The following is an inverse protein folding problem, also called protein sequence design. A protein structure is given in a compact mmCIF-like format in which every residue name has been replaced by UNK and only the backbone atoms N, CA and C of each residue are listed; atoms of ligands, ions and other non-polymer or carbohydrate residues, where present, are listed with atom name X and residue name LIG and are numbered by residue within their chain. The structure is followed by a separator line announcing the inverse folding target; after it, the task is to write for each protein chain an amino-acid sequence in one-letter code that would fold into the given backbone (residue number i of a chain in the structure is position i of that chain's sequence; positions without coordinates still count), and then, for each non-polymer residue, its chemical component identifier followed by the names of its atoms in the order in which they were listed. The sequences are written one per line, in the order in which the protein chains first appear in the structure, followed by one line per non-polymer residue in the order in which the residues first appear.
data_IF_943021097112
#
_entry.id   IF_943021097112
#
_cell.length_a   1.000
_cell.length_b   1.000
_cell.length_c   1.000
_cell.angle_alpha   90.00
_cell.angle_beta   90.00
_cell.angle_gamma   90.00
#
_symmetry.space_group_name_H-M   'P 1'
#
loop_
_entity.id
_entity.type
_entity.pdbx_description
1 polymer ?
#
# COMPACT_ATOMS: atom_id res chain seq x y z
N UNK A 1 26.92 -31.13 28.63
CA UNK A 1 25.55 -31.19 29.00
C UNK A 1 24.91 -30.79 30.25
N UNK A 2 23.52 -30.09 30.09
CA UNK A 2 22.81 -29.07 30.65
C UNK A 2 22.16 -30.29 31.57
N UNK A 3 22.22 -29.50 32.97
CA UNK A 3 21.76 -30.53 33.94
C UNK A 3 19.92 -30.18 33.81
N UNK A 4 19.39 -30.28 33.03
CA UNK A 4 17.63 -30.11 33.59
C UNK A 4 17.27 -31.10 35.14
N UNK A 5 17.38 -30.13 35.80
CA UNK A 5 16.58 -30.48 37.14
C UNK A 5 14.99 -30.66 36.73
N UNK A 6 13.96 -32.04 36.56
CA UNK A 6 12.74 -31.73 36.84
C UNK A 6 11.79 -31.81 36.02
N UNK A 7 12.04 -32.00 34.48
CA UNK A 7 11.63 -31.97 33.83
C UNK A 7 10.10 -32.58 33.06
N UNK A 8 10.29 -33.85 34.05
CA UNK A 8 9.11 -35.04 34.10
C UNK A 8 7.64 -34.91 34.13
N UNK A 9 7.40 -33.66 34.72
CA UNK A 9 6.01 -33.34 35.36
C UNK A 9 4.57 -33.22 34.09
N UNK A 10 5.68 -32.59 33.23
CA UNK A 10 5.25 -31.91 31.80
C UNK A 10 4.70 -33.22 31.35
N UNK A 11 4.81 -35.00 31.29
CA UNK A 11 4.80 -35.28 30.73
C UNK A 11 4.12 -36.68 30.84
N UNK A 12 3.25 -37.63 30.18
CA UNK A 12 2.55 -38.56 30.06
C UNK A 12 3.23 -39.51 31.32
N UNK A 13 3.34 -40.06 32.00
CA UNK A 13 4.20 -41.53 32.40
C UNK A 13 3.73 -42.56 32.07
N UNK A 14 2.68 -43.20 31.37
CA UNK A 14 2.09 -43.96 30.18
C UNK A 14 2.65 -43.88 28.92
N UNK A 15 3.26 -42.86 28.20
CA UNK A 15 3.33 -42.64 27.25
C UNK A 15 4.63 -41.43 26.44
N UNK A 16 5.04 -40.64 27.71
CA UNK A 16 6.02 -40.07 27.34
C UNK A 16 5.63 -38.51 26.47
N UNK A 17 4.40 -38.30 25.97
CA UNK A 17 3.54 -37.51 25.47
C UNK A 17 2.83 -36.33 26.46
N UNK A 18 3.86 -34.75 26.09
CA UNK A 18 3.29 -33.63 26.76
C UNK A 18 1.87 -33.75 26.73
N UNK A 19 1.63 -32.75 28.13
CA UNK A 19 -0.09 -32.88 28.92
C UNK A 19 -0.28 -32.04 28.68
N UNK A 20 -1.86 -31.87 28.21
CA UNK A 20 -2.35 -30.50 28.20
C UNK A 20 -3.10 -30.27 29.41
N UNK A 21 -3.88 -28.81 29.61
CA UNK A 21 -4.50 -28.26 30.43
C UNK A 21 -6.12 -28.82 29.95
N UNK A 22 -7.04 -29.65 30.43
CA UNK A 22 -7.99 -29.73 30.04
C UNK A 22 -8.96 -29.30 30.57
N UNK A 23 -9.31 -29.11 31.71
CA UNK A 23 -9.69 -28.11 32.62
C UNK A 23 -9.02 -27.48 33.82
N UNK A 24 -9.49 -26.54 34.50
CA UNK A 24 -8.98 -25.76 35.67
C UNK A 24 -8.23 -26.39 36.97
N UNK A 25 -8.91 -28.42 37.01
CA UNK A 25 -8.33 -28.79 37.76
C UNK A 25 -7.46 -30.30 37.44
N UNK A 26 -8.04 -30.08 35.92
CA UNK A 26 -7.01 -31.54 35.34
C UNK A 26 -6.49 -31.11 34.00
N UNK A 27 -5.27 -31.86 33.73
CA UNK A 27 -4.07 -32.04 32.82
C UNK A 27 -4.55 -33.39 32.12
N UNK A 28 -4.68 -33.35 30.61
CA UNK A 28 -4.99 -34.37 29.99
C UNK A 28 -3.70 -34.80 29.00
N UNK A 29 -3.55 -36.01 28.66
CA UNK A 29 -2.61 -36.90 27.77
C UNK A 29 -3.53 -36.87 26.58
N UNK A 30 -2.74 -36.27 25.07
CA UNK A 30 -4.18 -35.68 24.03
C UNK A 30 -3.92 -37.68 23.20
N UNK A 31 -3.03 -37.99 23.55
CA UNK A 31 -2.82 -39.37 22.93
C UNK A 31 -3.36 -40.32 23.54
N UNK A 32 -3.27 -41.06 24.95
CA UNK A 32 -3.71 -41.78 25.64
C UNK A 32 -4.84 -41.47 26.81
N UNK A 33 -5.54 -40.44 27.09
CA UNK A 33 -6.43 -40.03 27.50
C UNK A 33 -6.09 -40.34 29.29
N UNK A 34 -5.37 -40.49 29.42
CA UNK A 34 -4.54 -41.08 30.79
C UNK A 34 -4.94 -38.83 31.79
N UNK A 35 -5.02 -39.04 32.53
CA UNK A 35 -5.58 -37.87 33.39
C UNK A 35 -4.69 -37.62 34.68
N UNK A 36 -3.95 -36.37 35.26
CA UNK A 36 -3.75 -35.83 36.46
C UNK A 36 -3.85 -34.23 37.09
N UNK A 37 -3.86 -34.77 38.15
CA UNK A 37 -4.45 -33.13 38.66
C UNK A 37 -3.47 -32.06 38.57
N UNK A 38 -4.04 -30.86 37.73
CA UNK A 38 -3.87 -29.69 37.24
C UNK A 38 -2.89 -29.16 38.48
N UNK A 39 -2.82 -29.36 39.98
CA UNK A 39 -2.36 -28.87 41.21
C UNK A 39 -0.86 -29.21 40.94
N UNK A 40 -0.59 -30.63 40.56
CA UNK A 40 0.87 -31.08 40.09
C UNK A 40 1.95 -30.10 39.63
N UNK A 41 1.50 -29.16 38.62
CA UNK A 41 2.10 -28.87 37.81
C UNK A 41 2.11 -26.84 38.20
N UNK A 42 0.90 -27.06 38.38
CA UNK A 42 0.56 -25.49 38.18
C UNK A 42 1.71 -24.40 38.82
N UNK A 43 2.83 -24.91 40.17
CA UNK A 43 3.62 -24.02 40.77
C UNK A 43 5.42 -24.54 40.50
N UNK A 44 5.45 -25.47 39.26
CA UNK A 44 6.88 -25.97 39.00
C UNK A 44 7.33 -25.18 37.72
N UNK A 45 8.08 -24.57 37.75
CA UNK A 45 8.92 -23.64 36.82
C UNK A 45 10.20 -24.81 36.35
N UNK A 46 10.18 -25.12 34.68
CA UNK A 46 11.68 -24.93 34.25
C UNK A 46 12.48 -24.39 34.19
N UNK A 47 13.41 -24.12 34.51
CA UNK A 47 14.80 -23.43 34.45
C UNK A 47 15.88 -24.05 33.52
N UNK A 48 16.15 -23.73 32.31
CA UNK A 48 17.25 -24.39 31.45
C UNK A 48 18.36 -22.87 31.27
N UNK A 49 19.89 -23.07 31.53
CA UNK A 49 20.88 -22.00 31.26
C UNK A 49 21.69 -22.98 29.43
N UNK A 50 21.73 -22.20 28.80
CA UNK A 50 22.28 -22.28 27.56
C UNK A 50 23.10 -21.40 26.74
N UNK A 51 24.61 -21.80 27.19
CA UNK A 51 25.71 -20.73 26.30
C UNK A 51 25.01 -20.72 24.57
N UNK A 52 26.17 -19.56 24.89
CA UNK A 52 26.78 -19.75 23.49
C UNK A 52 27.66 -20.47 22.70
N UNK A 53 28.44 -20.68 24.25
CA UNK A 53 29.51 -22.05 23.78
C UNK A 53 28.90 -23.39 23.77
N UNK A 54 27.74 -23.65 24.37
CA UNK A 54 26.99 -25.08 24.66
C UNK A 54 26.16 -25.25 23.20
N UNK A 55 25.66 -24.26 22.50
CA UNK A 55 25.24 -24.36 20.99
C UNK A 55 26.06 -24.36 20.29
N UNK A 56 27.63 -23.82 20.11
CA UNK A 56 28.54 -24.21 19.30
C UNK A 56 28.88 -25.40 19.39
N UNK A 57 29.32 -25.70 20.85
CA UNK A 57 29.90 -27.57 20.39
C UNK A 57 29.10 -28.10 20.03
N UNK A 58 27.91 -28.15 20.67
CA UNK A 58 26.80 -29.82 19.82
C UNK A 58 26.23 -29.33 18.53
N UNK A 59 26.16 -28.07 17.92
CA UNK A 59 26.58 -27.90 16.38
C UNK A 59 27.70 -28.09 16.03
N UNK A 60 28.85 -28.86 16.00
CA UNK A 60 29.87 -28.99 15.79
C UNK A 60 30.66 -27.78 14.89
N UNK A 61 30.47 -26.55 14.97
CA UNK A 61 30.82 -25.20 14.19
C UNK A 61 31.96 -24.78 14.84
N UNK A 62 32.89 -25.04 14.41
CA UNK A 62 34.56 -24.37 13.69
C UNK A 62 34.08 -22.83 13.87
N UNK A 63 34.98 -22.31 13.67
CA UNK A 63 34.99 -20.66 13.47
C UNK A 63 35.04 -20.09 12.11
N UNK A 64 34.42 -19.74 11.19
CA UNK A 64 34.66 -19.58 9.86
C UNK A 64 34.38 -18.02 9.72
N UNK A 65 35.42 -17.26 9.20
CA UNK A 65 35.07 -15.99 8.40
C UNK A 65 34.60 -15.99 7.33
N UNK A 66 33.31 -15.86 7.25
CA UNK A 66 33.16 -15.76 5.23
C UNK A 66 31.87 -16.10 4.97
N UNK A 67 30.94 -15.43 4.44
CA UNK A 67 29.57 -15.37 3.66
C UNK A 67 29.26 -16.74 3.55
N UNK A 68 28.47 -17.23 3.55
CA UNK A 68 27.83 -18.48 3.22
C UNK A 68 26.17 -17.71 2.06
N UNK A 69 26.25 -18.39 1.14
CA UNK A 69 24.97 -18.47 0.86
C UNK A 69 24.45 -19.54 0.48
N UNK A 70 22.67 -19.51 0.67
CA UNK A 70 22.18 -20.52 1.23
C UNK A 70 21.61 -21.16 -0.15
N UNK A 71 22.15 -22.39 -0.84
CA UNK A 71 22.06 -22.61 -2.41
C UNK A 71 20.18 -23.68 -1.92
N UNK A 72 19.35 -23.15 -2.54
CA UNK A 72 18.24 -23.93 -2.72
C UNK A 72 18.36 -25.38 -3.65
N UNK A 73 18.01 -26.43 -3.10
CA UNK A 73 18.24 -27.33 -4.62
C UNK A 73 16.89 -27.69 -5.47
N UNK A 74 17.31 -27.90 -6.18
CA UNK A 74 15.91 -28.44 -7.48
C UNK A 74 16.04 -29.90 -7.72
N UNK A 75 14.61 -29.68 -8.05
CA UNK A 75 14.28 -30.92 -8.64
C UNK A 75 13.27 -30.98 -9.93
N UNK A 76 13.45 -31.89 -11.06
CA UNK A 76 12.60 -32.06 -12.22
C UNK A 76 11.51 -32.55 -11.59
N UNK A 77 10.28 -31.82 -11.24
CA UNK A 77 8.76 -32.24 -11.27
C UNK A 77 8.20 -31.28 -11.12
N UNK A 78 7.05 -31.89 -11.87
CA UNK A 78 6.15 -30.66 -12.18
C UNK A 78 5.12 -30.42 -10.93
N UNK A 79 5.04 -28.73 -10.71
CA UNK A 79 4.29 -28.61 -10.30
C UNK A 79 2.74 -28.50 -10.17
N UNK A 80 2.02 -29.31 -9.65
CA UNK A 80 0.61 -29.88 -10.38
C UNK A 80 -0.07 -28.02 -9.88
N UNK A 81 0.50 -26.81 -9.16
CA UNK A 81 -0.10 -25.64 -8.70
C UNK A 81 0.39 -24.94 -9.75
N UNK A 82 1.33 -24.25 -10.48
CA UNK A 82 1.83 -23.23 -11.19
C UNK A 82 2.28 -24.12 -12.75
N UNK A 83 2.16 -25.28 -12.76
CA UNK A 83 2.57 -25.91 -13.97
C UNK A 83 4.28 -26.01 -14.42
N UNK A 84 5.01 -24.91 -13.56
CA UNK A 84 6.97 -25.23 -14.26
C UNK A 84 7.00 -26.17 -13.47
N UNK A 85 8.20 -26.85 -14.35
CA UNK A 85 8.34 -27.91 -14.44
C UNK A 85 9.30 -28.57 -13.24
N UNK A 86 9.80 -27.45 -12.76
CA UNK A 86 11.01 -27.61 -11.52
C UNK A 86 10.64 -27.29 -10.41
N UNK A 87 10.68 -27.69 -9.15
CA UNK A 87 10.31 -27.65 -8.23
C UNK A 87 11.69 -26.85 -7.07
N UNK A 88 11.55 -25.80 -6.32
CA UNK A 88 12.93 -26.26 -5.35
C UNK A 88 12.30 -27.08 -4.11
N UNK A 89 13.27 -27.25 -3.61
CA UNK A 89 12.76 -27.77 -1.94
C UNK A 89 13.72 -27.53 -1.23
N UNK A 90 12.93 -27.90 0.35
CA UNK A 90 14.69 -27.32 1.41
C UNK A 90 13.67 -28.86 2.20
N UNK A 91 15.17 -29.33 2.98
CA UNK A 91 14.78 -30.48 3.84
C UNK A 91 14.70 -29.63 5.51
N UNK A 92 13.81 -30.52 6.43
CA UNK A 92 13.46 -29.60 8.15
C UNK A 92 13.51 -31.47 8.74
N UNK A 93 14.07 -31.29 9.74
CA UNK A 93 13.62 -32.24 10.73
C UNK A 93 12.73 -31.64 11.67
N UNK A 94 11.59 -32.38 11.41
CA UNK A 94 10.41 -31.80 12.21
C UNK A 94 10.04 -32.53 13.06
N UNK A 95 10.94 -33.92 13.06
CA UNK A 95 10.73 -34.76 14.19
C UNK A 95 11.76 -35.95 14.70
N UNK A 96 11.57 -36.95 15.87
CA UNK A 96 13.10 -37.22 16.42
C UNK A 96 13.56 -38.17 15.17
N UNK A 97 15.07 -37.76 15.21
CA UNK A 97 16.13 -38.06 14.72
C UNK A 97 15.93 -39.65 13.99
N UNK A 98 15.44 -40.11 14.52
CA UNK A 98 15.07 -41.70 13.98
C UNK A 98 14.44 -41.50 12.65
N UNK A 99 13.74 -40.48 12.56
CA UNK A 99 12.48 -40.21 11.31
C UNK A 99 13.32 -39.75 10.22
N UNK A 100 13.11 -39.83 8.73
CA UNK A 100 13.70 -39.31 7.67
C UNK A 100 13.31 -37.57 7.32
N UNK A 101 14.05 -36.86 7.23
CA UNK A 101 13.75 -35.63 7.06
C UNK A 101 12.52 -35.20 6.14
N UNK A 102 11.59 -34.32 6.70
CA UNK A 102 10.28 -33.64 5.86
C UNK A 102 10.86 -33.26 4.87
N UNK A 103 10.62 -32.89 3.79
CA UNK A 103 10.94 -32.46 1.98
C UNK A 103 10.05 -30.98 2.11
N UNK A 104 10.26 -29.75 2.46
CA UNK A 104 9.40 -29.30 1.60
C UNK A 104 9.23 -28.70 0.56
N UNK A 105 8.25 -28.89 -0.27
CA UNK A 105 8.38 -28.60 -1.65
C UNK A 105 7.66 -26.87 -1.69
N UNK A 106 8.59 -26.07 -2.81
CA UNK A 106 8.87 -24.70 -3.23
C UNK A 106 8.50 -24.28 -4.53
N UNK A 107 7.55 -23.65 -4.76
CA UNK A 107 7.26 -23.84 -6.24
C UNK A 107 8.55 -22.69 -6.42
N UNK A 108 9.19 -22.82 -6.78
CA UNK A 108 10.10 -21.19 -7.74
C UNK A 108 9.41 -20.08 -7.90
N UNK A 109 8.21 -19.81 -8.50
CA UNK A 109 7.38 -19.12 -8.78
C UNK A 109 5.95 -19.09 -8.50
N UNK A 110 5.94 -19.62 -6.97
CA UNK A 110 4.65 -19.37 -6.49
C UNK A 110 4.46 -18.14 -5.83
N UNK A 111 4.02 -16.49 -6.51
CA UNK A 111 3.68 -15.79 -5.99
C UNK A 111 2.23 -15.98 -5.13
N UNK A 112 2.20 -15.31 -4.15
CA UNK A 112 0.58 -15.59 -3.39
C UNK A 112 -0.40 -14.86 -4.31
N UNK A 113 -0.40 -15.48 -5.38
CA UNK A 113 -1.83 -15.36 -6.33
C UNK A 113 -2.78 -15.57 -5.79
N UNK A 114 -3.93 -15.74 -4.95
CA UNK A 114 -5.42 -15.62 -4.17
C UNK A 114 -4.71 -16.46 -2.63
N UNK A 115 -5.11 -15.19 -1.80
CA UNK A 115 -5.83 -15.59 -0.77
C UNK A 115 -6.45 -14.75 -0.07
N UNK A 116 -6.40 -13.18 -0.23
CA UNK A 116 -6.63 -11.80 0.54
C UNK A 116 -7.53 -11.05 -0.69
N UNK A 117 -7.88 -11.65 -1.69
CA UNK A 117 -8.89 -10.61 -2.80
C UNK A 117 -10.19 -9.85 -2.11
N UNK A 118 -9.98 -9.92 -0.61
CA UNK A 118 -11.73 -9.63 -0.06
C UNK A 118 -11.27 -9.30 1.45
N UNK A 119 -9.66 -8.72 1.84
CA UNK A 119 -9.12 -8.49 2.76
C UNK A 119 -10.12 -7.60 3.90
N UNK A 120 -10.85 -6.64 3.39
CA UNK A 120 -11.51 -5.45 3.36
C UNK A 120 -12.85 -5.82 3.55
N UNK A 121 -13.36 -6.99 3.20
CA UNK A 121 -15.02 -7.44 3.07
C UNK A 121 -14.94 -7.47 4.70
N UNK A 122 -14.02 -8.30 5.60
CA UNK A 122 -14.14 -8.34 6.92
C UNK A 122 -14.43 -7.36 7.83
N UNK A 123 -14.33 -6.11 7.29
CA UNK A 123 -14.57 -4.87 8.01
C UNK A 123 -16.12 -4.61 7.77
N UNK A 124 -16.65 -5.26 6.73
CA UNK A 124 -18.24 -4.77 6.48
C UNK A 124 -18.33 -3.20 6.13
N UNK A 125 -17.65 -2.50 5.30
CA UNK A 125 -18.10 -1.56 4.75
C UNK A 125 -18.74 -1.26 4.04
N UNK A 126 -20.14 -0.53 4.24
CA UNK A 126 -21.09 0.34 3.48
C UNK A 126 -20.94 1.27 2.25
N UNK A 127 -19.85 1.70 2.24
CA UNK A 127 -19.14 2.80 1.33
C UNK A 127 -17.56 3.25 1.96
N UNK A 128 -17.40 3.86 0.50
CA UNK A 128 -15.94 4.45 0.59
C UNK A 128 -16.00 5.90 0.12
N UNK A 129 -15.46 6.91 0.80
CA UNK A 129 -15.20 7.99 0.28
C UNK A 129 -14.22 8.30 -0.12
N UNK A 130 -13.58 9.19 -0.94
CA UNK A 130 -11.98 9.18 -1.54
C UNK A 130 -12.49 10.51 -1.64
N UNK A 131 -11.24 11.33 -1.04
CA UNK A 131 -10.57 12.93 -1.66
C UNK A 131 -8.86 12.49 -1.79
N UNK A 132 -8.56 13.55 -3.08
CA UNK A 132 -7.25 13.53 -3.45
C UNK A 132 -6.92 13.96 -5.18
N UNK A 133 -6.05 13.39 -5.48
CA UNK A 133 -5.60 13.69 -6.99
C UNK A 133 -5.92 12.90 -8.17
N UNK A 134 -5.25 13.03 -9.15
CA UNK A 134 -5.38 12.57 -10.33
C UNK A 134 -4.94 11.01 -10.18
N UNK A 135 -4.34 10.19 -8.93
CA UNK A 135 -3.90 9.35 -8.33
C UNK A 135 -5.28 8.53 -7.86
N UNK A 136 -6.12 8.96 -8.09
CA UNK A 136 -7.34 8.53 -7.22
C UNK A 136 -8.91 8.92 -7.98
N UNK A 137 -8.65 10.39 -8.75
CA UNK A 137 -9.75 10.73 -9.91
C UNK A 137 -10.32 9.53 -10.68
N UNK A 138 -11.37 9.54 -10.24
CA UNK A 138 -12.54 8.31 -11.09
C UNK A 138 -12.99 8.99 -12.18
N UNK A 139 -12.49 10.15 -12.65
CA UNK A 139 -13.82 10.98 -13.54
C UNK A 139 -14.40 12.65 -13.42
N UNK A 140 -13.71 13.03 -12.18
CA UNK A 140 -14.64 14.73 -12.15
C UNK A 140 -13.53 15.47 -12.70
N UNK A 141 -12.59 15.48 -12.92
CA UNK A 141 -11.63 16.08 -14.24
C UNK A 141 -12.09 16.55 -15.24
N UNK A 142 -12.83 14.97 -15.92
CA UNK A 142 -13.36 15.26 -17.16
C UNK A 142 -14.72 15.34 -17.31
N UNK A 143 -15.00 15.90 -16.31
CA UNK A 143 -16.13 16.71 -16.19
C UNK A 143 -16.15 17.87 -16.07
N UNK A 144 -15.38 18.31 -15.88
CA UNK A 144 -14.89 19.70 -15.72
C UNK A 144 -13.89 19.85 -17.50
N UNK A 145 -13.33 19.42 -17.70
CA UNK A 145 -12.21 19.73 -18.26
C UNK A 145 -12.28 18.47 -19.76
N UNK A 146 -13.81 18.27 -20.93
CA UNK A 146 -14.52 17.07 -21.50
C UNK A 146 -13.20 16.93 -22.61
N UNK A 147 -12.55 18.16 -22.96
CA UNK A 147 -11.05 17.47 -24.21
C UNK A 147 -9.83 17.22 -23.63
N UNK A 148 -9.76 17.09 -22.43
CA UNK A 148 -8.66 16.74 -21.78
C UNK A 148 -8.26 15.08 -22.37
N UNK A 149 -7.19 14.95 -22.69
CA UNK A 149 -5.93 13.54 -22.97
C UNK A 149 -6.44 12.35 -21.96
N UNK A 150 -7.44 12.89 -21.20
CA UNK A 150 -7.73 11.60 -19.98
C UNK A 150 -9.57 10.96 -20.18
N UNK A 151 -9.88 11.94 -21.19
CA UNK A 151 -11.21 11.44 -21.57
C UNK A 151 -11.23 11.12 -23.13
N UNK A 152 -9.64 10.73 -23.21
CA UNK A 152 -9.76 9.91 -24.75
C UNK A 152 -8.62 8.60 -24.77
N UNK A 153 -8.82 7.93 -25.68
CA UNK A 153 -7.85 6.85 -25.99
C UNK A 153 -6.53 7.31 -25.98
N UNK A 154 -5.30 6.95 -25.42
CA UNK A 154 -5.23 5.60 -24.70
C UNK A 154 -5.42 5.33 -23.11
N UNK A 155 -5.89 6.29 -22.89
CA UNK A 155 -6.61 6.13 -20.98
C UNK A 155 -7.70 5.40 -21.21
N UNK A 156 -7.73 4.38 -20.29
CA UNK A 156 -8.73 3.09 -20.10
C UNK A 156 -8.85 1.97 -20.80
N UNK A 157 -7.83 2.33 -21.77
CA UNK A 157 -7.80 0.52 -22.70
C UNK A 157 -7.93 -0.21 -21.68
N UNK A 158 -7.42 -0.67 -20.85
CA UNK A 158 -7.91 -1.71 -20.23
C UNK A 158 -9.60 -2.20 -19.91
N UNK A 159 -9.96 -1.03 -19.85
CA UNK A 159 -11.78 -0.79 -19.85
C UNK A 159 -12.33 -1.05 -21.22
N UNK A 160 -12.43 -2.40 -22.17
CA UNK A 160 -12.47 -2.86 -22.89
C UNK A 160 -12.24 -1.17 -24.19
N UNK A 161 -11.18 -0.71 -24.16
CA UNK A 161 -11.12 0.63 -24.94
C UNK A 161 -12.32 1.56 -24.59
N UNK A 162 -12.37 2.14 -23.45
CA UNK A 162 -13.14 3.34 -23.49
C UNK A 162 -12.22 3.85 -22.39
N UNK A 163 -12.20 5.41 -22.53
CA UNK A 163 -11.72 6.28 -21.30
C UNK A 163 -12.96 6.50 -20.26
N UNK A 164 -12.67 6.37 -18.90
CA UNK A 164 -13.70 6.42 -17.79
C UNK A 164 -12.59 7.90 -16.76
N UNK A 165 -11.81 8.59 -17.57
CA UNK A 165 -11.28 9.70 -17.17
C UNK A 165 -10.61 9.40 -16.02
N UNK A 166 -10.45 8.21 -15.17
CA UNK A 166 -9.02 7.59 -14.87
C UNK A 166 -7.56 8.25 -15.39
N UNK A 167 -6.56 8.30 -14.66
CA UNK A 167 -5.35 8.84 -15.01
C UNK A 167 -4.51 7.76 -15.14
N UNK A 168 -4.53 6.30 -16.45
CA UNK A 168 -4.58 5.67 -16.23
C UNK A 168 -4.61 4.49 -18.07
N UNK A 169 -3.76 3.51 -18.10
CA UNK A 169 -4.52 2.41 -18.50
C UNK A 169 -5.65 1.60 -18.41
N UNK A 170 -5.96 1.56 -16.81
CA UNK A 170 -7.10 1.02 -16.42
C UNK A 170 -7.52 1.78 -15.02
N UNK A 171 -7.50 0.79 -13.95
CA UNK A 171 -8.30 0.82 -12.48
C UNK A 171 -7.17 1.70 -11.96
N UNK A 172 -7.38 2.62 -10.90
CA UNK A 172 -6.65 2.69 -9.85
C UNK A 172 -6.36 2.38 -8.58
N UNK A 173 -5.84 2.86 -7.71
CA UNK A 173 -5.61 2.03 -6.30
C UNK A 173 -6.94 1.72 -5.31
N UNK A 174 -7.94 3.08 -6.04
CA UNK A 174 -9.32 2.73 -5.05
C UNK A 174 -10.11 2.16 -5.64
N UNK A 175 -10.19 1.60 -6.44
CA UNK A 175 -11.11 0.44 -7.60
C UNK A 175 -10.49 -0.88 -7.02
N UNK A 176 -9.27 -0.85 -6.48
CA UNK A 176 -8.80 -2.54 -6.07
C UNK A 176 -9.61 -2.20 -4.44
N UNK A 177 -9.55 -1.12 -3.72
CA UNK A 177 -10.03 -0.88 -2.24
C UNK A 177 -11.13 -1.53 -2.48
N UNK A 178 -12.26 -0.46 -3.10
CA UNK A 178 -13.70 -0.73 -3.30
C UNK A 178 -13.93 -2.46 -3.90
N UNK A 179 -13.33 -2.96 -4.93
CA UNK A 179 -12.74 -4.31 -5.32
C UNK A 179 -13.22 -5.19 -3.80
N UNK A 180 -11.68 -5.32 -2.75
CA UNK A 180 -11.26 -5.86 -1.79
C UNK A 180 -12.36 -5.80 -0.90
N UNK A 181 -13.44 -4.45 -0.36
CA UNK A 181 -14.42 -4.25 0.65
C UNK A 181 -15.49 -5.20 -0.16
N UNK A 182 -15.51 -5.77 -1.53
CA UNK A 182 -17.10 -6.23 -2.23
C UNK A 182 -17.89 -5.04 -2.30
N UNK A 183 -17.34 -3.85 -2.26
CA UNK A 183 -18.20 -2.54 -3.09
C UNK A 183 -18.42 -2.62 -4.22
N UNK A 184 -19.05 -1.50 -4.88
CA UNK A 184 -18.94 -0.91 -6.65
C UNK A 184 -18.17 -0.15 -6.60
N UNK A 185 -17.64 0.06 -8.09
CA UNK A 185 -16.30 1.09 -7.82
C UNK A 185 -17.51 2.01 -7.42
N UNK A 186 -16.14 3.02 -6.77
CA UNK A 186 -16.46 4.64 -6.79
C UNK A 186 -17.15 5.52 -7.90
N UNK A 187 -18.24 6.41 -8.25
CA UNK A 187 -18.72 7.10 -9.08
C UNK A 187 -18.20 8.33 -8.49
N UNK A 188 -17.56 9.34 -9.90
CA UNK A 188 -16.95 10.63 -9.22
C UNK A 188 -18.15 11.29 -8.78
N UNK A 189 -17.72 12.34 -8.27
CA UNK A 189 -19.09 13.16 -7.81
C UNK A 189 -19.60 14.21 -8.88
N UNK A 190 -19.21 14.65 -9.66
CA UNK A 190 -19.55 15.30 -10.33
C UNK A 190 -20.18 14.69 -11.80
N UNK A 191 -20.08 13.15 -12.24
CA UNK A 191 -20.53 12.92 -13.23
C UNK A 191 -22.35 12.64 -12.84
N UNK A 192 -23.07 13.14 -13.71
CA UNK A 192 -24.44 13.49 -13.86
C UNK A 192 -25.10 11.77 -13.79
N UNK A 193 -24.41 11.13 -14.10
CA UNK A 193 -25.36 9.95 -14.05
C UNK A 193 -24.80 9.10 -13.11
N UNK A 194 -24.26 9.29 -12.23
CA UNK A 194 -23.54 8.92 -10.83
C UNK A 194 -25.27 8.63 -9.96
N UNK A 195 -25.50 7.02 -9.53
CA UNK A 195 -26.42 7.01 -8.82
C UNK A 195 -25.62 6.94 -7.18
N UNK A 196 -25.94 8.08 -6.40
CA UNK A 196 -25.29 8.18 -5.16
C UNK A 196 -26.24 7.67 -3.76
N UNK A 197 -26.99 6.13 -4.17
CA UNK A 197 -27.86 5.56 -3.70
C UNK A 197 -27.02 5.09 -1.97
N UNK A 198 -27.93 4.41 -1.01
CA UNK A 198 -27.58 4.09 0.02
C UNK A 198 -26.54 2.53 0.05
N UNK A 199 -25.87 3.05 0.48
CA UNK A 199 -24.51 1.43 0.31
C UNK A 199 -23.17 2.16 -0.29
N UNK A 200 -23.09 3.07 -1.17
CA UNK A 200 -22.48 3.59 -2.16
C UNK A 200 -21.45 5.06 -2.06
N UNK A 201 -20.06 4.44 -2.18
CA UNK A 201 -18.88 5.21 -1.81
C UNK A 201 -19.19 6.76 -3.12
N UNK A 202 -18.62 7.82 -2.87
CA UNK A 202 -18.25 9.05 -3.99
C UNK A 202 -17.15 9.39 -3.79
N UNK A 203 -16.37 9.21 -5.06
CA UNK A 203 -15.15 10.32 -5.26
C UNK A 203 -15.08 11.37 -5.57
N UNK A 204 -14.41 12.31 -4.60
CA UNK A 204 -14.56 13.91 -4.71
C UNK A 204 -12.95 14.18 -5.36
N UNK A 205 -11.94 13.48 -5.51
CA UNK A 205 -10.93 13.32 -5.87
C UNK A 205 -10.76 14.05 -7.34
N UNK A 206 -9.91 15.58 -7.99
CA UNK A 206 -9.37 15.83 -9.09
C UNK A 206 -8.46 16.26 -9.62
N UNK A 207 -8.07 15.42 -10.86
CA UNK A 207 -7.08 15.42 -11.46
C UNK A 207 -6.30 17.16 -11.30
N UNK A 208 -4.64 16.84 -10.77
CA UNK A 208 -4.44 18.24 -10.63
C UNK A 208 -4.28 19.10 -10.11
N UNK A 209 -5.23 18.28 -8.56
CA UNK A 209 -5.67 19.04 -7.63
C UNK A 209 -4.17 19.28 -6.50
N UNK A 210 -4.20 20.15 -5.59
CA UNK A 210 -3.65 20.66 -4.52
C UNK A 210 -3.93 20.93 -3.60
N UNK A 211 -3.02 20.59 -2.37
CA UNK A 211 -3.61 20.45 -0.88
C UNK A 211 -4.10 21.83 -0.47
N UNK A 212 -3.20 22.68 -1.11
CA UNK A 212 -2.71 24.39 -0.72
C UNK A 212 -4.23 25.19 -1.54
N UNK A 213 -4.90 25.52 -1.58
CA UNK A 213 -5.99 26.62 -2.18
C UNK A 213 -5.34 27.37 -3.21
N UNK A 214 -5.49 27.38 -4.24
CA UNK A 214 -4.93 28.15 -5.56
C UNK A 214 -4.35 29.46 -5.48
N UNK A 215 -5.18 30.10 -4.66
CA UNK A 215 -4.84 31.57 -4.03
C UNK A 215 -3.89 31.68 -3.35
N UNK A 216 -3.54 30.78 -2.42
CA UNK A 216 -2.63 30.35 -1.50
C UNK A 216 -0.98 29.98 -2.23
N UNK A 217 -1.24 29.30 -3.07
CA UNK A 217 -0.24 28.94 -4.31
C UNK A 217 -0.05 30.06 -4.86
N UNK A 218 -0.55 30.92 -5.27
CA UNK A 218 -0.48 32.40 -6.03
C UNK A 218 0.60 33.16 -5.22
N UNK A 219 -0.15 33.74 -4.10
CA UNK A 219 0.98 34.50 -3.06
C UNK A 219 2.40 33.93 -2.90
N UNK A 220 2.48 32.70 -2.82
CA UNK A 220 3.70 32.07 -3.26
C UNK A 220 3.90 31.92 -4.57
N UNK A 221 3.79 32.55 -5.34
CA UNK A 221 4.34 32.74 -7.29
C UNK A 221 4.18 31.35 -7.57
N UNK A 222 3.36 30.34 -7.73
CA UNK A 222 2.84 29.16 -8.02
C UNK A 222 1.60 29.37 -8.89
N UNK A 223 1.61 28.65 -10.01
CA UNK A 223 0.02 28.97 -10.68
C UNK A 223 -0.16 26.95 -10.44
N UNK A 224 -1.65 27.14 -10.37
CA UNK A 224 -1.64 25.39 -10.54
C UNK A 224 -2.62 25.29 -11.99
N UNK A 225 -2.07 24.80 -12.90
CA UNK A 225 -2.78 25.57 -14.21
C UNK A 225 -4.13 24.00 -14.56
N UNK A 226 -3.79 23.14 -13.96
CA UNK A 226 -4.87 22.00 -14.22
C UNK A 226 -6.39 21.88 -13.61
N UNK A 227 -6.11 22.07 -12.43
CA UNK A 227 -7.42 22.96 -11.81
C UNK A 227 -7.56 23.71 -10.81
N UNK A 228 -9.09 24.39 -10.50
CA UNK A 228 -8.90 24.97 -9.04
C UNK A 228 -10.02 24.24 -7.72
N UNK A 229 -9.83 23.10 -7.99
CA UNK A 229 -10.56 22.05 -7.06
C UNK A 229 -9.70 21.54 -6.33
N UNK A 230 -8.94 22.41 -5.08
CA UNK A 230 -8.46 21.93 -4.10
C UNK A 230 -9.02 21.21 -3.40
N UNK A 231 -8.06 20.40 -1.98
CA UNK A 231 -9.04 19.75 -1.09
C UNK A 231 -9.62 20.11 -0.74
N UNK A 232 -9.96 21.63 -0.17
CA UNK A 232 -10.72 22.64 0.45
C UNK A 232 -12.06 22.57 -0.35
N UNK A 233 -12.01 22.36 -1.72
CA UNK A 233 -13.25 22.77 -2.33
C UNK A 233 -14.01 21.13 -2.35
N UNK A 234 -13.26 20.16 -2.03
CA UNK A 234 -13.60 18.45 -2.04
C UNK A 234 -14.06 18.37 -0.87
N UNK A 235 -13.79 19.16 0.34
CA UNK A 235 -14.32 19.43 1.12
C UNK A 235 -16.02 19.98 1.25
N UNK A 236 -16.00 20.60 0.42
CA UNK A 236 -16.82 21.37 0.54
C UNK A 236 -18.09 20.77 -0.33
N UNK A 237 -17.62 20.02 -1.29
CA UNK A 237 -18.67 19.15 -2.23
C UNK A 237 -19.27 17.42 -1.16
N UNK A 238 -17.99 17.29 -0.77
CA UNK A 238 -18.00 16.40 0.15
C UNK A 238 -19.10 16.36 1.82
N UNK A 239 -18.88 17.38 2.17
CA UNK A 239 -19.87 18.39 3.00
C UNK A 239 -21.77 18.61 2.43
N UNK A 240 -21.12 19.18 1.17
CA UNK A 240 -22.42 19.36 0.20
C UNK A 240 -23.43 17.97 -0.01
N UNK A 241 -22.70 16.93 -0.40
CA UNK A 241 -23.16 15.74 -0.43
C UNK A 241 -24.16 14.94 0.98
N UNK A 242 -23.08 15.16 1.89
CA UNK A 242 -23.60 14.65 3.54
C UNK A 242 -24.87 15.31 3.96
N UNK A 243 -24.61 16.83 3.77
CA UNK A 243 -26.40 17.45 3.98
C UNK A 243 -27.02 17.09 3.65
N UNK A 244 -27.19 16.89 1.89
CA UNK A 244 -28.17 15.90 1.28
C UNK A 244 -28.72 14.56 1.94
N UNK A 245 -27.85 13.84 2.09
CA UNK A 245 -28.30 12.29 2.39
C UNK A 245 -27.96 12.41 4.76
N UNK A 246 -28.08 13.36 4.96
CA UNK A 246 -28.56 13.38 6.44
C UNK A 246 -29.31 14.23 7.32
N UNK A 247 -29.98 14.26 8.31
CA UNK A 247 -30.79 14.78 8.76
C UNK A 247 -30.38 15.71 9.57
N UNK A 248 -29.25 15.47 10.56
CA UNK A 248 -28.66 16.15 11.43
C UNK A 248 -27.01 14.98 11.82
N UNK A 249 -26.27 15.87 12.70
CA UNK A 249 -24.57 15.31 12.41
C UNK A 249 -25.11 13.67 13.09
N UNK A 250 -26.30 13.33 14.28
CA UNK A 250 -25.84 12.44 14.81
C UNK A 250 -26.55 11.44 13.82
N UNK A 251 -27.34 11.32 12.71
CA UNK A 251 -27.75 10.73 11.51
C UNK A 251 -26.61 10.24 10.63
N UNK A 252 -25.41 11.52 10.62
CA UNK A 252 -24.35 11.34 9.88
C UNK A 252 -23.47 10.38 10.49
N UNK A 253 -23.19 10.43 12.01
CA UNK A 253 -22.26 9.35 12.74
C UNK A 253 -22.52 8.13 12.72
N UNK A 254 -24.05 7.84 12.19
CA UNK A 254 -24.46 6.69 12.20
C UNK A 254 -24.73 5.91 10.93
N UNK A 255 -24.75 6.92 9.65
CA UNK A 255 -24.49 6.37 8.71
C UNK A 255 -22.89 6.56 8.05
N UNK A 256 -22.34 6.96 8.92
CA UNK A 256 -20.61 6.87 8.06
C UNK A 256 -19.40 6.31 9.26
N UNK A 257 -20.43 5.21 10.12
CA UNK A 257 -19.63 4.95 11.22
C UNK A 257 -18.69 3.49 10.45
N UNK A 258 -19.85 2.65 9.50
CA UNK A 258 -19.02 1.83 9.04
C UNK A 258 -18.48 1.96 7.31
N UNK A 259 -18.24 3.21 6.86
CA UNK A 259 -17.67 3.87 6.38
C UNK A 259 -15.92 3.82 5.81
N UNK A 260 -15.32 3.86 4.67
CA UNK A 260 -13.61 4.43 4.83
C UNK A 260 -13.59 5.04 4.44
N UNK A 261 -12.58 6.44 4.76
CA UNK A 261 -12.13 7.42 4.31
C UNK A 261 -11.23 7.20 3.81
N UNK A 262 -10.92 7.82 2.94
CA UNK A 262 -9.62 8.27 1.74
C UNK A 262 -9.38 9.40 2.10
N UNK A 263 -8.44 10.00 2.66
CA UNK A 263 -7.67 11.16 2.69
C UNK A 263 -6.54 11.65 1.81
N UNK A 264 -6.72 11.80 0.65
CA UNK A 264 -5.65 11.64 -0.41
C UNK A 264 -5.02 10.34 -1.52
N UNK A 265 -4.20 10.50 -2.22
CA UNK A 265 -2.99 11.23 -1.73
C UNK A 265 -3.45 12.42 -2.50
N UNK A 266 -3.12 13.12 -1.69
CA UNK A 266 -2.38 15.16 -1.94
C UNK A 266 -1.60 15.80 -1.53
N UNK A 267 -0.99 16.67 -2.42
CA UNK A 267 0.25 17.55 -1.89
C UNK A 267 0.72 17.42 -2.54
N UNK A 268 1.24 15.80 -3.18
CA UNK A 268 2.31 16.08 -4.33
C UNK A 268 2.19 16.95 -5.36
N UNK A 269 0.57 17.17 -5.80
CA UNK A 269 0.75 18.49 -7.05
C UNK A 269 1.09 20.14 -6.15
N UNK A 270 1.60 20.50 -5.07
CA UNK A 270 1.60 21.30 -4.82
C UNK A 270 3.51 21.65 -4.59
N UNK A 271 3.84 20.62 -4.57
CA UNK A 271 5.37 20.51 -4.93
C UNK A 271 5.91 20.36 -6.30
N UNK A 272 4.44 19.85 -6.88
CA UNK A 272 5.16 19.16 -8.29
C UNK A 272 5.15 21.16 -9.23
N UNK A 273 4.22 21.27 -9.06
CA UNK A 273 3.71 22.85 -9.73
C UNK A 273 4.99 23.79 -9.06
N UNK A 274 5.18 23.84 -7.81
CA UNK A 274 6.16 24.77 -7.56
C UNK A 274 7.89 24.99 -8.12
N UNK A 275 8.27 23.26 -7.96
CA UNK A 275 9.65 22.96 -8.36
C UNK A 275 9.41 23.29 -9.95
N UNK A 276 8.27 22.75 -11.05
CA UNK A 276 8.48 22.77 -12.42
C UNK A 276 8.55 24.39 -12.96
N UNK A 277 7.98 25.58 -11.87
CA UNK A 277 8.06 26.85 -12.17
C UNK A 277 9.27 27.68 -11.68
N UNK A 278 10.12 26.54 -11.51
CA UNK A 278 11.80 27.39 -10.57
C UNK A 278 11.73 27.58 -9.35
N UNK A 279 10.75 27.11 -8.19
CA UNK A 279 11.21 27.14 -7.33
C UNK A 279 11.87 26.61 -6.72
N UNK A 280 13.22 26.70 -5.78
CA UNK A 280 14.34 25.80 -5.27
C UNK A 280 13.74 25.15 -3.85
N UNK A 281 14.60 24.02 -3.90
CA UNK A 281 14.44 22.79 -3.27
C UNK A 281 13.69 23.55 -1.95
N UNK A 282 14.56 24.27 -1.24
CA UNK A 282 14.00 24.96 0.40
C UNK A 282 13.29 25.77 0.23
N UNK A 283 12.32 26.64 -1.27
CA UNK A 283 11.30 27.37 -0.76
C UNK A 283 10.01 26.31 -1.18
N UNK A 284 10.52 24.66 -2.02
CA UNK A 284 9.44 24.04 -1.82
C UNK A 284 9.54 23.13 -0.21
N UNK A 285 10.42 23.09 -0.01
CA UNK A 285 10.44 22.28 1.56
C UNK A 285 10.07 23.29 2.40
N UNK A 286 10.26 24.31 2.60
CA UNK A 286 9.04 25.42 3.43
C UNK A 286 7.89 25.47 3.43
N UNK A 287 7.31 24.78 1.59
CA UNK A 287 5.58 24.68 1.93
C UNK A 287 5.18 23.73 2.71
N UNK A 288 6.15 22.82 3.10
CA UNK A 288 5.70 21.00 3.92
C UNK A 288 4.55 21.51 5.12
N UNK A 289 4.81 21.93 6.23
CA UNK A 289 4.10 22.04 7.20
C UNK A 289 2.74 22.70 7.03
N UNK A 290 2.71 23.83 5.34
CA UNK A 290 1.30 24.48 5.62
C UNK A 290 0.45 23.32 4.54
N UNK A 291 0.81 22.37 3.88
CA UNK A 291 0.58 21.62 3.19
C UNK A 291 0.11 20.63 4.25
N UNK A 292 1.13 19.91 4.98
CA UNK A 292 0.71 18.77 6.08
C UNK A 292 -0.70 19.53 7.34
N UNK A 293 -0.16 20.58 7.35
CA UNK A 293 -1.36 21.27 7.72
C UNK A 293 -2.90 21.34 7.26
N UNK A 294 -2.91 21.55 6.03
CA UNK A 294 -4.04 21.70 5.06
C UNK A 294 -4.38 19.88 5.60
N UNK A 295 -3.54 19.32 4.90
CA UNK A 295 -4.22 17.45 5.00
C UNK A 295 -4.87 16.73 6.71
N UNK A 296 -4.01 17.71 7.40
CA UNK A 296 -4.83 17.54 9.16
C UNK A 296 -5.86 18.12 9.34
N UNK A 297 -6.26 19.58 8.91
CA UNK A 297 -7.26 19.71 9.29
C UNK A 297 -8.39 19.43 8.25
N UNK A 298 -8.11 19.01 6.87
CA UNK A 298 -9.09 17.79 6.27
C UNK A 298 -9.74 16.55 6.96
N UNK A 299 -8.36 15.77 7.86
CA UNK A 299 -8.90 14.65 8.38
C UNK A 299 -9.96 15.02 9.33
N UNK A 300 -9.59 15.72 10.21
CA UNK A 300 -10.30 16.73 11.37
C UNK A 300 -11.76 16.79 10.92
N UNK A 301 -12.16 17.59 9.87
CA UNK A 301 -13.54 18.13 8.82
C UNK A 301 -13.59 16.46 8.60
N UNK A 302 -13.44 15.45 8.08
CA UNK A 302 -13.84 14.15 7.47
C UNK A 302 -14.60 13.41 9.12
N UNK A 303 -13.33 13.38 10.01
CA UNK A 303 -13.82 13.24 11.43
C UNK A 303 -15.45 13.70 11.86
N UNK A 304 -15.22 15.37 11.68
CA UNK A 304 -16.54 15.79 12.31
C UNK A 304 -17.77 15.22 11.72
N UNK A 305 -17.80 14.33 10.17
CA UNK A 305 -18.84 14.15 9.12
C UNK A 305 -19.12 12.91 10.03
N UNK A 306 -18.62 12.24 10.84
CA UNK A 306 -19.02 11.21 11.40
C UNK A 306 -18.14 10.04 11.26
N UNK A 307 -17.00 10.47 10.28
CA UNK A 307 -15.62 9.36 9.86
C UNK A 307 -15.23 8.44 11.65
N UNK A 308 -15.12 7.20 11.34
CA UNK A 308 -14.58 6.29 12.46
C UNK A 308 -13.42 5.48 11.73
N UNK A 309 -13.05 5.40 10.58
CA UNK A 309 -11.78 4.83 9.67
C UNK A 309 -11.44 5.63 8.51
N UNK A 310 -10.33 5.94 9.19
CA UNK A 310 -9.90 7.31 8.11
C UNK A 310 -8.48 6.57 7.66
N UNK A 311 -8.22 6.80 6.62
CA UNK A 311 -6.46 6.27 5.44
C UNK A 311 -6.16 7.67 5.13
N UNK A 312 -4.79 8.08 5.82
CA UNK A 312 -4.14 9.30 4.85
C UNK A 312 -2.69 9.11 4.43
N UNK A 313 -2.95 8.69 3.09
CA UNK A 313 -1.89 7.96 1.86
C UNK A 313 -0.63 9.33 2.47
N UNK A 314 0.71 9.17 2.52
CA UNK A 314 1.59 9.77 2.06
C UNK A 314 1.84 9.83 0.86
N UNK A 315 2.98 10.59 0.22
CA UNK A 315 3.67 10.96 -0.91
C UNK A 315 4.39 10.12 -1.69
N UNK A 316 4.99 9.86 -2.70
CA UNK A 316 5.29 8.39 -3.10
C UNK A 316 6.82 9.13 -3.76
N UNK A 317 8.05 8.03 -3.97
CA UNK A 317 9.10 8.94 -3.84
C UNK A 317 9.29 9.30 -5.42
N UNK A 318 8.88 10.58 -4.93
CA UNK A 318 8.50 11.21 -6.75
C UNK A 318 9.85 11.30 -7.64
N UNK A 319 11.30 11.22 -7.00
CA UNK A 319 12.62 11.21 -7.60
C UNK A 319 12.70 10.08 -8.30
N UNK A 320 11.32 9.25 -8.33
CA UNK A 320 11.64 7.76 -9.34
C UNK A 320 10.83 7.62 -10.55
N UNK A 321 9.66 8.96 -10.67
CA UNK A 321 9.45 9.19 -11.84
C UNK A 321 9.86 9.62 -12.82
N UNK A 322 9.43 9.00 -14.32
CA UNK A 322 10.22 9.65 -15.68
C UNK A 322 9.66 11.22 -15.94
N UNK A 323 8.62 12.20 -15.30
CA UNK A 323 8.47 13.74 -15.40
C UNK A 323 9.62 14.12 -14.44
N UNK A 324 9.89 13.68 -13.14
CA UNK A 324 10.78 14.28 -12.50
C UNK A 324 12.10 13.67 -13.07
N UNK A 325 12.24 12.50 -13.27
CA UNK A 325 13.86 11.94 -13.83
C UNK A 325 14.42 13.10 -14.96
N UNK A 326 13.47 13.00 -15.98
CA UNK A 326 13.20 14.15 -17.39
C UNK A 326 13.88 15.57 -16.89
N UNK A 327 12.89 15.83 -16.12
CA UNK A 327 12.95 17.48 -15.34
C UNK A 327 14.16 17.74 -14.65
N UNK A 328 14.53 17.02 -13.85
CA UNK A 328 15.53 17.30 -12.95
C UNK A 328 16.74 16.13 -13.40
N UNK A 329 17.39 15.81 -14.08
CA UNK A 329 18.83 15.03 -14.40
C UNK A 329 19.55 15.68 -14.74
N UNK A 330 20.10 14.80 -14.08
CA UNK A 330 21.82 15.70 -13.68
C UNK A 330 23.04 14.82 -13.91
N UNK A 331 24.57 15.08 -14.57
CA UNK A 331 25.53 14.30 -14.70
C UNK A 331 25.73 13.84 -13.52
N UNK A 332 25.62 14.37 -12.50
CA UNK A 332 26.06 13.76 -10.69
C UNK A 332 25.58 12.43 -10.94
N UNK A 333 26.51 11.33 -10.76
CA UNK A 333 26.39 9.94 -10.65
C UNK A 333 25.53 9.80 -9.26
N UNK A 334 26.11 10.28 -8.19
CA UNK A 334 25.94 10.68 -6.85
C UNK A 334 24.56 11.01 -6.56
N UNK A 335 23.85 11.66 -7.02
CA UNK A 335 22.40 12.57 -6.65
C UNK A 335 21.53 11.67 -7.25
N UNK A 336 21.77 10.16 -7.49
CA UNK A 336 21.13 9.11 -8.13
C UNK A 336 21.44 7.56 -6.52
N UNK A 337 20.08 7.23 -6.29
CA UNK A 337 20.14 5.68 -5.76
C UNK A 337 20.62 4.41 -6.57
N UNK A 338 20.37 3.63 -5.50
CA UNK A 338 20.38 2.12 -6.54
C UNK A 338 19.37 1.83 -7.51
N UNK A 339 18.22 2.42 -7.66
CA UNK A 339 16.99 2.71 -8.05
C UNK A 339 17.31 3.07 -9.55
N UNK A 340 18.20 4.29 -9.89
CA UNK A 340 18.43 4.89 -10.66
C UNK A 340 17.63 6.47 -10.05
N UNK A 341 16.88 6.44 -9.11
CA UNK A 341 15.62 7.60 -8.51
C UNK A 341 16.70 9.00 -8.13
N UNK A 342 16.18 9.88 -8.06
CA UNK A 342 16.82 11.48 -7.69
C UNK A 342 16.78 11.20 -6.16
N UNK A 343 18.01 10.84 -5.27
CA UNK A 343 17.92 11.19 -4.22
C UNK A 343 17.19 12.48 -3.49
N UNK A 344 17.81 13.79 -4.26
CA UNK A 344 17.05 14.74 -3.78
C UNK A 344 15.58 15.03 -3.67
N UNK A 345 14.75 14.66 -4.33
CA UNK A 345 13.35 14.31 -4.28
C UNK A 345 13.19 13.76 -3.74
N UNK A 346 13.33 12.55 -3.56
CA UNK A 346 12.84 11.64 -2.66
C UNK A 346 13.16 11.96 -0.77
N UNK A 347 14.05 13.05 -0.77
CA UNK A 347 14.33 13.50 0.57
C UNK A 347 12.97 14.43 0.65
N UNK A 348 12.80 15.38 -0.16
CA UNK A 348 11.41 15.83 -0.20
C UNK A 348 10.04 14.74 0.22
N UNK A 349 9.91 14.19 -0.39
CA UNK A 349 8.94 13.17 -0.09
C UNK A 349 9.06 12.74 1.42
N UNK A 350 9.85 11.91 1.86
CA UNK A 350 10.65 12.01 3.33
C UNK A 350 10.27 12.43 4.36
N UNK A 351 11.02 13.66 4.09
CA UNK A 351 10.60 14.85 4.82
C UNK A 351 8.67 15.17 5.17
N UNK A 352 8.24 15.66 4.00
CA UNK A 352 6.82 15.06 3.98
C UNK A 352 6.30 14.49 4.56
N UNK A 353 6.41 13.07 4.29
CA UNK A 353 6.06 11.88 4.75
C UNK A 353 5.90 11.36 6.46
N UNK A 354 7.24 11.88 6.76
CA UNK A 354 7.56 12.04 8.57
C UNK A 354 6.59 12.86 9.27
N UNK A 355 6.25 14.39 8.49
CA UNK A 355 5.57 15.35 9.34
C UNK A 355 4.25 14.86 9.01
N UNK A 356 3.62 14.44 7.71
CA UNK A 356 2.71 13.44 7.96
C UNK A 356 2.32 12.50 9.11
N UNK A 357 3.13 11.55 9.22
CA UNK A 357 3.38 10.84 10.03
C UNK A 357 2.91 10.91 11.67
N UNK A 358 3.92 12.13 11.77
CA UNK A 358 3.42 12.91 13.05
C UNK A 358 2.19 13.88 13.18
N UNK A 359 1.67 14.34 11.87
CA UNK A 359 0.19 15.05 12.40
C UNK A 359 -0.88 13.69 12.11
N UNK A 360 -0.09 12.37 12.01
CA UNK A 360 -1.43 11.34 12.18
C UNK A 360 -1.15 10.65 13.25
N UNK A 361 -0.04 11.03 14.29
CA UNK A 361 -0.13 10.91 16.07
C UNK A 361 -0.77 11.60 16.45
N UNK A 362 -0.60 12.98 16.32
CA UNK A 362 -1.58 14.29 17.21
C UNK A 362 -3.05 13.67 17.31
N UNK A 363 -3.40 13.50 15.30
CA UNK A 363 -4.89 13.29 15.38
C UNK A 363 -5.59 11.76 16.29
N UNK A 364 -4.83 11.30 16.37
CA UNK A 364 -4.75 9.41 17.28
C UNK A 364 -4.90 9.88 18.29
N UNK A 365 -4.28 10.88 19.09
CA UNK A 365 -4.46 11.63 20.34
C UNK A 365 -5.40 12.08 20.72
N UNK A 366 -5.77 13.05 19.40
CA UNK A 366 -7.14 14.04 19.43
C UNK A 366 -8.26 13.20 19.72
N UNK A 367 -8.37 11.99 18.81
CA UNK A 367 -9.59 11.22 18.43
C UNK A 367 -8.81 10.06 18.68
N UNK A 368 -9.07 9.35 19.84
CA UNK A 368 -8.63 8.22 20.53
C UNK A 368 -10.01 7.05 19.80
N UNK A 369 -10.98 7.52 19.50
CA UNK A 369 -12.38 6.64 19.39
C UNK A 369 -12.56 6.63 17.62
N UNK A 370 -11.33 7.05 16.56
CA UNK A 370 -11.66 7.38 15.33
C UNK A 370 -9.91 6.02 15.00
N UNK A 371 -10.24 5.33 14.08
CA UNK A 371 -9.17 4.27 13.64
C UNK A 371 -8.52 5.28 12.45
N UNK A 372 -7.38 6.12 12.40
CA UNK A 372 -6.73 6.90 11.57
C UNK A 372 -5.28 5.66 11.32
N UNK A 373 -5.17 5.82 9.68
CA UNK A 373 -3.80 4.32 9.33
C UNK A 373 -3.14 5.56 8.83
N UNK A 374 -1.63 5.67 8.52
CA UNK A 374 -1.03 6.26 7.38
C UNK A 374 -1.42 4.96 6.39
N UNK A 375 -1.48 5.48 5.16
CA UNK A 375 -1.08 4.84 3.97
C UNK A 375 0.12 4.90 3.17
N UNK A 376 1.06 3.77 3.06
CA UNK A 376 2.60 4.46 2.99
C UNK A 376 2.81 3.98 1.26
N UNK A 377 2.89 4.68 0.95
CA UNK A 377 2.57 4.64 -0.51
C UNK A 377 4.40 4.71 -0.64
N UNK A 378 5.22 5.69 0.13
CA UNK A 378 6.44 6.02 -0.64
C UNK A 378 7.29 4.00 -0.72
N UNK A 379 6.91 3.33 0.88
CA UNK A 379 7.41 1.78 0.70
C UNK A 379 6.95 0.77 -0.30
N UNK A 380 5.72 0.75 -0.81
CA UNK A 380 4.54 0.34 -1.24
C UNK A 380 5.62 0.37 -3.09
N UNK A 381 5.77 1.94 -3.25
CA UNK A 381 6.47 1.83 -4.61
C UNK A 381 8.11 1.57 -4.45
N UNK A 382 8.69 1.54 -3.22
CA UNK A 382 9.71 1.08 -3.64
C UNK A 382 10.05 -0.61 -3.51
N UNK A 383 9.04 -1.18 -2.75
CA UNK A 383 8.74 -2.57 -2.92
C UNK A 383 8.52 -2.91 -4.11
N UNK A 384 7.59 -2.36 -5.03
CA UNK A 384 7.87 -2.93 -6.60
C UNK A 384 8.84 -2.25 -7.62
N UNK A 385 9.53 -1.09 -6.98
CA UNK A 385 10.47 -1.53 -7.85
C UNK A 385 11.52 -2.64 -7.47
N UNK A 386 11.85 -3.25 -6.04
CA UNK A 386 12.65 -3.91 -5.79
C UNK A 386 12.74 -5.40 -6.54
N UNK A 387 11.21 -5.52 -6.21
CA UNK A 387 10.44 -6.93 -6.95
C UNK A 387 10.08 -6.22 -8.32
N UNK A 388 10.64 -5.87 -9.41
CA UNK A 388 9.83 -5.78 -10.66
C UNK A 388 9.57 -6.53 -11.48
N UNK A 389 10.78 -7.49 -11.52
CA UNK A 389 10.76 -8.59 -12.17
C UNK A 389 10.17 -9.90 -11.80
N UNK A 390 9.44 -10.19 -10.18
CA UNK A 390 8.48 -11.12 -9.43
C UNK A 390 7.44 -10.58 -10.27
N UNK A 391 7.12 -9.35 -10.17
CA UNK A 391 5.60 -8.87 -10.41
C UNK A 391 5.43 -8.91 -11.80
N UNK A 392 6.58 -9.47 -12.69
CA UNK A 392 6.20 -9.64 -14.00
C UNK A 392 6.49 -7.88 -14.84
N UNK A 393 7.32 -7.12 -14.23
CA UNK A 393 7.34 -5.92 -14.79
C UNK A 393 8.57 -6.19 -15.61
N UNK A 394 8.68 -5.18 -16.47
CA UNK A 394 9.90 -5.63 -17.57
C UNK A 394 11.09 -4.71 -16.76
N UNK A 395 12.00 -5.20 -16.10
CA UNK A 395 13.45 -4.62 -15.69
C UNK A 395 14.22 -3.68 -16.14
N UNK A 396 14.15 -3.19 -17.28
CA UNK A 396 14.93 -2.67 -18.25
C UNK A 396 14.05 -1.13 -18.52
N UNK A 397 12.57 -1.70 -17.87
CA UNK A 397 11.58 -0.13 -18.33
C UNK A 397 11.20 0.33 -17.30
N UNK A 398 11.49 -0.22 -15.84
CA UNK A 398 11.24 0.25 -14.61
C UNK A 398 10.76 1.67 -14.60
N UNK A 399 12.02 2.61 -14.94
CA UNK A 399 11.43 3.75 -15.25
C UNK A 399 11.31 4.42 -16.73
N UNK A 400 10.77 3.85 -17.52
CA UNK A 400 10.58 4.21 -18.67
C UNK A 400 8.53 4.75 -18.81
N UNK A 401 8.12 5.39 -19.13
CA UNK A 401 6.75 5.91 -19.57
C UNK A 401 6.12 4.46 -20.71
N UNK A 402 5.11 3.91 -20.60
CA UNK A 402 4.55 3.19 -21.40
C UNK A 402 4.34 4.21 -22.77
N UNK A 403 3.13 4.88 -22.45
CA UNK A 403 2.56 5.57 -23.08
C UNK A 403 3.34 7.13 -23.14
N UNK A 404 4.37 7.46 -24.08
CA UNK A 404 4.95 8.31 -23.98
C UNK A 404 6.24 8.37 -25.33
N UNK A 405 7.23 9.35 -25.48
CA UNK A 405 7.89 9.55 -26.00
C UNK A 405 9.34 10.69 -25.61
N UNK A 406 10.41 9.93 -26.17
CA UNK A 406 11.60 11.34 -25.61
C UNK A 406 12.49 10.75 -24.33
N UNK A 407 13.88 10.90 -24.62
CA UNK A 407 14.83 10.77 -23.52
C UNK A 407 14.71 8.97 -23.18
N UNK A 408 15.44 9.28 -21.77
CA UNK A 408 16.13 7.95 -21.76
C UNK A 408 14.36 7.25 -20.40
N UNK A 409 13.74 8.14 -20.81
CA UNK A 409 12.19 7.61 -19.90
C UNK A 409 11.13 7.23 -20.47
N UNK A 410 11.14 7.54 -21.90
CA UNK A 410 10.25 7.85 -22.87
C UNK A 410 9.00 9.12 -22.38
N UNK A 411 9.62 9.81 -21.96
CA UNK A 411 9.20 10.92 -21.42
C UNK A 411 9.50 12.88 -22.02
N UNK A 412 8.77 13.17 -22.04
CA UNK A 412 8.76 14.82 -23.00
C UNK A 412 8.07 15.71 -21.97
N UNK A 413 8.39 17.06 -21.10
CA UNK A 413 8.06 17.57 -20.71
C UNK A 413 6.73 18.57 -21.48
N UNK A 414 6.65 18.47 -23.09
CA UNK A 414 5.93 19.42 -24.11
C UNK A 414 4.98 18.05 -24.85
N UNK A 415 4.80 16.66 -24.91
CA UNK A 415 3.86 16.22 -25.16
C UNK A 415 3.36 14.81 -24.52
N UNK A 416 2.26 15.32 -24.34
CA UNK A 416 1.51 14.09 -23.08
C UNK A 416 1.09 12.91 -24.04
N UNK A 417 1.00 11.74 -23.27
CA UNK A 417 0.04 10.53 -23.59
C UNK A 417 -1.29 11.32 -24.26
N UNK A 418 -1.53 10.46 -24.83
CA UNK A 418 -2.86 10.49 -25.82
C UNK A 418 -2.66 11.78 -27.37
N UNK A 419 -1.80 12.47 -27.09
CA UNK A 419 -1.57 13.83 -28.09
C UNK A 419 -1.29 13.00 -29.41
N UNK A 420 -1.40 13.38 -30.65
CA UNK A 420 -0.77 13.01 -31.95
C UNK A 420 0.22 12.34 -31.97
N UNK A 421 0.51 11.51 -32.26
CA UNK A 421 1.85 10.90 -32.65
C UNK A 421 2.81 10.00 -31.10
N UNK A 422 2.03 9.99 -30.36
CA UNK A 422 2.65 9.34 -29.17
C UNK A 422 2.23 8.02 -28.72
N UNK A 423 3.30 7.26 -28.77
CA UNK A 423 2.83 5.66 -28.80
C UNK A 423 2.60 5.38 -27.91
N UNK A 424 2.00 3.90 -27.77
CA UNK A 424 2.06 3.00 -26.41
C UNK A 424 2.72 2.30 -27.10
N UNK A 425 3.34 1.55 -25.76
CA UNK A 425 4.34 0.12 -25.48
C UNK A 425 3.01 -0.69 -25.48
N UNK A 426 3.64 -1.96 -26.11
CA UNK A 426 2.97 -2.91 -26.68
C UNK A 426 2.76 -3.98 -25.58
N UNK A 427 3.39 -3.54 -24.69
CA UNK A 427 3.13 -4.13 -23.26
C UNK A 427 2.32 -3.65 -21.98
N UNK A 428 1.60 -2.66 -21.99
CA UNK A 428 1.89 -2.03 -20.19
C UNK A 428 1.67 -2.84 -19.53
N UNK A 429 1.06 -3.90 -19.55
CA UNK A 429 1.29 -4.72 -17.74
C UNK A 429 2.40 -4.71 -17.50
N UNK A 430 3.68 -4.79 -18.60
CA UNK A 430 5.13 -4.94 -18.09
C UNK A 430 5.86 -3.55 -17.93
N UNK A 431 5.01 -2.55 -17.87
CA UNK A 431 5.17 -1.41 -17.13
C UNK A 431 5.00 -0.90 -15.62
N UNK A 432 5.62 -0.09 -15.23
CA UNK A 432 5.25 0.81 -13.91
C UNK A 432 4.19 1.99 -13.74
N UNK A 433 4.97 3.11 -14.91
CA UNK A 433 4.22 3.78 -15.31
C UNK A 433 3.43 3.75 -16.47
N UNK A 434 2.65 4.82 -16.36
CA UNK A 434 1.75 4.97 -17.36
C UNK A 434 2.31 5.90 -18.73
N UNK A 435 2.04 7.44 -18.31
CA UNK A 435 2.55 8.53 -19.16
C UNK A 435 3.51 9.15 -18.24
N UNK A 436 4.25 8.55 -17.21
CA UNK A 436 5.71 9.14 -16.49
C UNK A 436 5.16 10.23 -15.49
N UNK A 437 3.57 10.00 -15.41
CA UNK A 437 3.31 11.01 -14.24
C UNK A 437 2.75 9.79 -12.99
N UNK A 438 1.81 8.91 -14.02
CA UNK A 438 0.75 8.40 -13.08
C UNK A 438 1.04 6.72 -13.47
N UNK A 439 0.73 5.62 -12.88
CA UNK A 439 1.11 4.29 -12.86
C UNK A 439 0.14 3.58 -13.88
N UNK A 440 0.49 2.38 -14.41
CA UNK A 440 -0.13 1.23 -15.18
C UNK A 440 -1.06 0.80 -14.26
N UNK A 441 -2.54 0.48 -14.34
CA UNK A 441 -3.51 -0.50 -13.29
C UNK A 441 -2.79 -1.62 -12.68
N UNK A 442 -1.70 -2.23 -13.59
CA UNK A 442 -0.91 -3.67 -13.00
C UNK A 442 0.37 -2.69 -11.52
N UNK A 443 0.60 -1.82 -11.79
CA UNK A 443 1.38 -1.18 -10.42
C UNK A 443 0.22 -0.99 -9.76
N UNK A 444 -0.82 0.02 -10.45
CA UNK A 444 -1.68 0.35 -8.93
C UNK A 444 -2.33 -0.93 -8.36
N UNK A 445 -2.64 -1.85 -9.36
CA UNK A 445 -2.75 -3.38 -8.12
C UNK A 445 -1.57 -3.81 -7.13
N UNK A 446 -0.58 -4.13 -7.55
CA UNK A 446 0.39 -4.60 -6.69
C UNK A 446 0.95 -3.67 -5.57
N UNK A 447 0.55 -2.12 -5.96
CA UNK A 447 0.46 -1.16 -4.84
C UNK A 447 -0.46 -1.24 -3.49
N UNK A 448 -1.92 -1.98 -4.32
CA UNK A 448 -2.85 -1.62 -3.53
C UNK A 448 -2.83 -2.91 -2.79
N UNK A 449 -2.65 -3.76 -3.50
CA UNK A 449 -2.02 -5.23 -2.39
C UNK A 449 -1.33 -4.94 -1.05
N UNK A 450 -0.29 -4.68 -1.65
CA UNK A 450 0.91 -3.77 -0.65
C UNK A 450 0.01 -3.12 0.50
N UNK A 451 -0.48 -1.76 0.02
CA UNK A 451 -0.71 -1.58 0.95
C UNK A 451 -2.14 -2.19 1.99
N UNK A 452 -2.94 -2.72 1.19
CA UNK A 452 -4.25 -3.12 2.15
C UNK A 452 -3.33 -4.27 3.25
N UNK A 453 -2.41 -4.66 2.86
CA UNK A 453 -1.98 -5.64 4.09
C UNK A 453 -1.18 -4.75 4.72
N UNK A 454 -0.82 -3.72 4.63
CA UNK A 454 -0.30 -2.47 5.70
C UNK A 454 -1.14 -2.15 6.67
N UNK A 455 -1.87 -1.75 5.91
CA UNK A 455 -3.41 -0.51 6.95
C UNK A 455 -4.55 -1.56 7.16
N UNK A 456 -4.88 -2.69 6.52
CA UNK A 456 -5.94 -3.49 7.22
C UNK A 456 -5.74 -3.91 8.86
N UNK A 457 -4.61 -4.27 9.47
CA UNK A 457 -4.51 -4.38 11.03
C UNK A 457 -5.04 -2.91 11.65
N UNK A 458 -4.57 -1.95 11.26
CA UNK A 458 -4.67 -0.73 11.91
C UNK A 458 -6.19 0.26 11.43
N UNK A 459 -7.16 -0.63 10.71
CA UNK A 459 -8.59 -0.33 10.92
C UNK A 459 -9.45 -0.58 11.42
N UNK A 460 -8.98 -1.59 12.84
CA UNK A 460 -9.50 -2.29 13.92
C UNK A 460 -10.64 -2.63 13.41
N UNK A 461 -11.52 -3.12 12.26
CA UNK A 461 -12.07 -4.35 11.84
C UNK A 461 -12.62 -5.37 13.03
N UNK A 462 -13.80 -5.27 13.52
CA UNK A 462 -13.98 -6.01 14.65
C UNK A 462 -14.83 -6.92 13.88
N UNK A 463 -15.03 -8.21 14.69
CA UNK A 463 -15.87 -9.28 13.74
C UNK A 463 -17.37 -9.72 14.04
#
# INVERSE_FOLDING_TARGET
MAHARGGDFMFCDLCGTMMFLYSTECIECPLCKFKKSAKDVREREISYQVSSEDMRRDLGISHFEGKMEVKDMEINKKCERCGHTKLKFSTRQMRSADEGQTTFFHCANSLPVASNANVLKICGFDSIYQLGDSISDTGNFIQESPSSVFARFPYGEAFKNKSTGRCSDGMLMIDFFAMSAGLPLLDAYLNPNAAFGRGRGVNFAVAGSTALPVNVLAERKIQSPATNNSLSTQLDWMFTHFNSMCYNDQDCAEKLKSSLFMVGEIGGNDYKFALFQGKTMDEVKDMVPDVVQAIKEAVKRVISYGARRVVVPGIFPIGCFPIYLTGFRTNYTEAYDKFNCLKGLNKLSTYHNDHLKQAIEELKKEHPHVAIAYGDYYNAFQWILSHASLLGFDAKSVQNACCGTGGDYDFSLRTMCGDHGVPVCGQPRRYISWDGVHLTQKAYQNMAVWILKDIFPKLQCSF
#
